data_IF_547594500008
#
_entry.id   IF_547594500008
#
_cell.length_a   1.000
_cell.length_b   1.000
_cell.length_c   1.000
_cell.angle_alpha   90.00
_cell.angle_beta   90.00
_cell.angle_gamma   90.00
#
_symmetry.space_group_name_H-M   'P 1'
#
loop_
_entity.id
_entity.type
_entity.pdbx_description
1 polymer ?
#
# COMPACT_ATOMS: atom_id res chain seq x y z
N UNK A 1 -10.58 21.70 -8.86
CA UNK A 1 -11.10 20.10 -9.25
C UNK A 1 -10.17 19.21 -8.34
N UNK A 2 -10.47 18.56 -7.48
CA UNK A 2 -9.35 17.41 -6.99
C UNK A 2 -8.76 16.39 -8.01
N UNK A 3 -7.40 16.33 -8.24
CA UNK A 3 -6.75 15.20 -8.65
C UNK A 3 -7.74 14.16 -9.32
N UNK A 4 -7.63 13.24 -10.55
CA UNK A 4 -8.63 11.86 -10.72
C UNK A 4 -7.22 10.97 -10.29
N UNK A 5 -8.09 10.00 -9.65
CA UNK A 5 -7.06 8.68 -8.98
C UNK A 5 -6.24 8.02 -9.92
N UNK A 6 -5.22 7.38 -9.74
CA UNK A 6 -4.27 7.18 -10.48
C UNK A 6 -4.59 5.48 -10.98
N UNK A 7 -3.74 5.37 -12.33
CA UNK A 7 -3.76 4.06 -12.56
C UNK A 7 -2.48 3.30 -12.57
N UNK A 8 -1.83 2.52 -12.67
CA UNK A 8 -0.69 1.73 -12.49
C UNK A 8 -0.42 0.86 -10.82
N UNK A 9 1.00 1.26 -10.39
CA UNK A 9 1.69 0.39 -9.39
C UNK A 9 1.51 1.85 -8.24
N UNK A 10 1.16 1.63 -6.97
CA UNK A 10 1.52 2.09 -6.06
C UNK A 10 2.46 1.35 -4.99
N UNK A 11 3.67 1.63 -4.60
CA UNK A 11 4.59 1.86 -3.64
C UNK A 11 4.02 2.28 -2.50
N UNK A 12 3.25 1.11 -1.30
CA UNK A 12 3.26 1.55 0.20
C UNK A 12 4.84 1.71 0.73
N UNK A 13 4.80 2.59 0.83
CA UNK A 13 6.41 2.77 1.24
C UNK A 13 6.58 3.63 2.35
N UNK A 14 8.02 2.32 2.97
CA UNK A 14 8.61 2.76 4.16
C UNK A 14 8.13 3.75 4.80
N UNK A 15 8.33 4.07 6.36
CA UNK A 15 9.05 4.52 7.36
C UNK A 15 10.79 4.14 7.44
N UNK A 16 11.65 5.15 7.25
CA UNK A 16 12.60 4.80 7.87
C UNK A 16 12.85 5.12 9.50
N UNK A 17 13.50 3.57 10.05
CA UNK A 17 13.78 3.44 11.02
C UNK A 17 15.71 3.80 11.75
N UNK A 18 16.18 4.28 12.57
CA UNK A 18 17.66 4.00 13.38
C UNK A 18 17.46 3.22 13.91
N UNK A 19 18.38 3.47 14.97
CA UNK A 19 18.67 2.50 16.11
C UNK A 19 17.77 2.85 17.48
N UNK A 20 17.18 1.90 17.70
CA UNK A 20 16.06 2.46 18.99
C UNK A 20 15.06 3.06 18.50
N UNK A 21 14.55 2.74 17.49
CA UNK A 21 13.07 3.16 16.89
C UNK A 21 13.19 4.83 16.66
N UNK A 22 14.45 5.10 16.52
CA UNK A 22 14.33 7.03 16.26
C UNK A 22 13.67 7.09 14.73
N UNK A 23 12.79 7.99 14.38
CA UNK A 23 12.53 8.46 13.08
C UNK A 23 14.13 8.66 12.34
N UNK A 24 14.19 8.29 10.76
CA UNK A 24 15.33 8.54 9.95
C UNK A 24 14.87 9.32 8.80
N UNK A 25 14.10 10.37 8.67
CA UNK A 25 13.53 11.45 7.60
C UNK A 25 15.04 11.65 6.63
N UNK A 26 15.98 11.55 7.37
CA UNK A 26 16.78 11.67 6.49
C UNK A 26 17.15 11.10 5.03
N UNK A 27 16.61 9.40 5.07
CA UNK A 27 16.91 8.75 5.06
C UNK A 27 15.16 7.99 3.73
N UNK A 28 14.59 9.25 4.25
CA UNK A 28 13.10 8.88 3.54
C UNK A 28 13.17 9.60 2.24
N UNK A 29 13.85 10.79 1.53
CA UNK A 29 14.09 11.16 0.31
C UNK A 29 14.53 10.60 -0.84
N UNK A 30 16.03 9.98 -0.22
CA UNK A 30 16.50 8.95 -0.94
C UNK A 30 15.71 8.08 -1.79
N UNK A 31 15.11 7.33 -1.01
CA UNK A 31 13.83 6.06 -0.87
C UNK A 31 12.96 6.75 -1.66
N UNK A 32 11.81 7.49 -1.42
CA UNK A 32 11.03 8.00 -2.04
C UNK A 32 11.56 8.54 -3.84
N UNK A 33 13.17 8.96 -3.96
CA UNK A 33 13.42 9.20 -5.29
C UNK A 33 13.61 7.88 -5.92
N UNK A 34 14.53 7.07 -4.94
CA UNK A 34 14.67 5.39 -6.07
C UNK A 34 12.99 4.50 -6.27
N UNK A 35 12.08 4.76 -5.59
CA UNK A 35 10.83 4.65 -6.14
C UNK A 35 10.47 4.74 -7.62
N UNK A 36 10.47 6.17 -7.14
CA UNK A 36 10.33 7.18 -8.55
C UNK A 36 10.88 6.71 -9.61
N UNK A 37 12.31 6.33 -9.62
CA UNK A 37 13.24 6.21 -10.08
C UNK A 37 13.09 4.72 -11.20
N UNK A 38 12.46 3.73 -10.27
CA UNK A 38 12.00 2.80 -10.41
C UNK A 38 10.63 2.41 -11.11
N UNK A 39 10.15 3.85 -11.57
CA UNK A 39 8.41 3.40 -12.04
C UNK A 39 7.78 3.31 -11.59
N UNK A 40 7.23 3.81 -10.71
CA UNK A 40 6.16 3.65 -9.55
C UNK A 40 5.03 4.83 -10.35
N UNK A 41 3.60 4.60 -10.59
CA UNK A 41 2.71 5.66 -10.89
C UNK A 41 1.97 6.48 -9.72
N UNK A 42 2.92 6.04 -8.17
CA UNK A 42 1.93 6.25 -7.06
C UNK A 42 2.89 6.10 -6.07
N UNK A 43 2.58 6.92 -4.76
CA UNK A 43 3.36 6.44 -3.32
C UNK A 43 1.92 7.00 -2.36
N UNK A 44 2.13 5.89 -1.64
CA UNK A 44 1.57 5.71 -0.30
C UNK A 44 2.27 5.48 1.07
N UNK A 45 2.55 6.94 1.61
CA UNK A 45 2.96 7.12 2.64
C UNK A 45 2.22 6.54 3.46
N UNK A 46 2.86 5.89 4.80
CA UNK A 46 1.87 5.78 6.07
C UNK A 46 0.84 4.80 6.00
N UNK A 47 0.85 4.07 4.81
CA UNK A 47 0.35 2.54 5.24
C UNK A 47 0.57 1.33 6.41
N UNK A 48 0.11 0.10 5.96
CA UNK A 48 0.70 -0.65 6.98
C UNK A 48 2.74 -0.90 6.75
N UNK A 49 2.20 -0.87 5.67
CA UNK A 49 4.08 -0.82 5.48
C UNK A 49 4.93 0.40 6.23
N UNK A 50 4.13 1.49 6.11
CA UNK A 50 4.86 2.74 6.69
C UNK A 50 5.09 2.69 8.35
N UNK A 51 4.21 1.30 8.84
CA UNK A 51 4.45 1.24 10.14
C UNK A 51 3.88 2.11 11.00
N UNK A 52 2.76 2.73 10.78
CA UNK A 52 1.97 3.96 11.23
C UNK A 52 1.24 3.74 12.60
N UNK A 53 1.04 2.51 12.80
CA UNK A 53 1.03 2.02 14.07
C UNK A 53 1.92 1.92 15.51
N UNK A 54 2.66 2.25 15.02
CA UNK A 54 4.51 2.35 15.80
C UNK A 54 4.72 3.67 15.84
N UNK A 55 3.82 4.84 15.51
CA UNK A 55 4.49 5.98 15.46
C UNK A 55 3.48 7.30 16.08
N UNK A 56 3.63 7.79 16.49
CA UNK A 56 2.83 9.18 17.30
C UNK A 56 2.06 9.90 15.94
N UNK A 57 0.62 10.46 16.90
CA UNK A 57 -0.12 11.62 15.52
C UNK A 57 1.31 12.47 15.30
N UNK A 58 2.04 13.40 15.76
CA UNK A 58 2.78 13.89 15.30
C UNK A 58 4.10 13.68 14.64
N UNK A 59 4.86 12.51 14.79
CA UNK A 59 5.49 11.69 13.86
C UNK A 59 5.06 11.54 12.54
N UNK A 60 4.24 10.74 12.51
CA UNK A 60 3.22 10.66 11.74
C UNK A 60 2.97 11.89 10.40
N UNK A 61 2.83 13.46 10.98
CA UNK A 61 2.80 14.04 10.50
C UNK A 61 3.75 14.72 9.57
N UNK A 62 5.28 14.48 10.12
CA UNK A 62 6.76 14.63 10.35
C UNK A 62 6.60 13.87 8.56
N UNK A 63 6.35 12.33 8.87
CA UNK A 63 6.52 11.68 7.92
C UNK A 63 6.21 12.46 6.46
N UNK A 64 4.50 12.32 6.76
CA UNK A 64 3.89 13.00 5.53
C UNK A 64 4.30 14.23 5.04
N UNK A 65 4.49 15.53 5.66
CA UNK A 65 4.98 16.50 5.20
C UNK A 65 6.53 16.75 4.55
N UNK A 66 7.48 15.09 5.30
CA UNK A 66 8.95 15.26 4.51
C UNK A 66 8.49 14.58 3.30
N UNK A 67 7.55 13.71 3.21
CA UNK A 67 6.93 13.01 2.06
C UNK A 67 6.30 13.89 1.02
N UNK A 68 5.39 14.00 1.45
CA UNK A 68 4.80 15.25 0.29
C UNK A 68 5.66 16.22 -0.21
N UNK A 69 6.35 17.08 0.74
CA UNK A 69 8.26 17.61 0.22
C UNK A 69 8.78 17.01 -1.01
N UNK A 70 9.30 15.74 -0.47
CA UNK A 70 9.92 15.12 -1.38
C UNK A 70 9.66 14.81 -3.06
N UNK A 71 8.32 14.36 -2.49
CA UNK A 71 8.22 13.45 -3.84
C UNK A 71 7.32 14.89 -5.10
N UNK A 72 7.10 16.27 -4.19
CA UNK A 72 6.68 17.41 -4.82
C UNK A 72 5.92 17.22 -6.17
N UNK A 73 4.53 16.79 -6.22
CA UNK A 73 3.82 16.34 -7.14
C UNK A 73 4.43 15.06 -8.32
N UNK A 74 5.54 14.31 -8.34
CA UNK A 74 6.67 13.38 -9.35
C UNK A 74 5.32 12.55 -9.71
N UNK A 75 4.65 12.14 -9.02
CA UNK A 75 3.95 11.08 -8.87
C UNK A 75 2.03 11.26 -7.72
N UNK A 76 1.25 10.38 -7.89
CA UNK A 76 0.20 10.84 -7.10
C UNK A 76 0.42 10.24 -5.37
N UNK A 77 -0.22 10.66 -4.93
CA UNK A 77 0.43 10.45 -3.65
C UNK A 77 -1.18 10.38 -2.52
N UNK A 78 -1.03 9.04 -2.32
CA UNK A 78 -2.00 8.19 -1.93
C UNK A 78 -1.83 8.14 -0.07
N UNK A 79 -1.76 9.35 0.74
CA UNK A 79 -1.64 9.63 2.01
C UNK A 79 -2.45 8.44 2.86
N UNK A 80 -1.71 7.98 3.74
CA UNK A 80 -1.99 6.60 5.06
C UNK A 80 -2.55 8.22 5.99
N UNK A 81 -3.94 7.71 6.15
CA UNK A 81 -4.44 8.74 7.54
C UNK A 81 -5.31 8.15 8.33
N UNK A 82 -5.12 6.87 8.71
CA UNK A 82 -5.75 5.91 9.24
C UNK A 82 -5.46 6.31 10.99
N UNK A 83 -6.61 6.69 11.62
CA UNK A 83 -6.08 6.05 12.91
C UNK A 83 -7.74 5.43 13.20
N UNK A 84 -7.43 4.52 14.60
CA UNK A 84 -9.10 4.58 15.55
C UNK A 84 -9.98 5.19 15.51
N UNK A 85 -9.47 6.50 16.06
CA UNK A 85 -10.55 7.53 16.29
C UNK A 85 -10.77 8.30 14.98
N UNK A 86 -12.13 8.43 14.95
CA UNK A 86 -12.78 9.71 13.65
C UNK A 86 -11.95 10.54 13.46
N UNK A 87 -12.23 11.45 15.34
CA UNK A 87 -11.27 12.69 15.14
C UNK A 87 -9.36 12.64 14.48
N UNK A 88 -9.16 11.87 15.13
CA UNK A 88 -7.77 11.84 14.45
C UNK A 88 -7.38 11.88 13.26
N UNK A 89 -8.31 11.07 12.39
CA UNK A 89 -8.72 10.27 10.98
C UNK A 89 -8.50 11.74 9.94
N UNK A 90 -9.57 12.87 10.94
CA UNK A 90 -10.20 13.89 10.45
C UNK A 90 -8.97 14.64 10.28
N UNK A 91 -8.29 14.95 11.49
CA UNK A 91 -7.08 15.88 11.88
C UNK A 91 -5.60 15.31 10.90
N UNK A 92 -5.77 14.38 10.86
CA UNK A 92 -4.42 13.94 9.55
C UNK A 92 -4.83 13.71 8.47
N UNK A 93 -6.16 13.59 7.65
CA UNK A 93 -6.44 14.03 6.71
C UNK A 93 -6.71 15.28 6.34
N UNK A 94 -7.03 16.33 6.95
CA UNK A 94 -6.82 17.92 6.79
C UNK A 94 -5.45 18.00 6.77
N UNK A 95 -4.85 17.70 7.39
CA UNK A 95 -3.37 17.73 7.71
C UNK A 95 -2.54 17.10 6.19
N UNK A 96 -2.88 16.30 5.69
CA UNK A 96 -2.26 15.32 4.36
C UNK A 96 -2.76 16.35 3.22
N UNK A 97 -3.99 16.82 3.22
CA UNK A 97 -4.81 17.81 2.38
C UNK A 97 -4.12 18.92 2.58
N UNK A 98 -4.03 19.57 3.01
CA UNK A 98 -3.46 21.05 2.81
C UNK A 98 -1.70 21.11 3.29
N UNK A 99 -0.98 19.86 3.11
CA UNK A 99 0.09 19.51 2.54
C UNK A 99 0.76 19.18 0.93
N UNK A 100 -0.87 18.77 0.34
CA UNK A 100 -0.71 18.67 -0.85
C UNK A 100 -1.16 17.10 -1.72
N UNK A 101 -1.68 16.73 -0.80
CA UNK A 101 -1.83 14.65 -1.06
C UNK A 101 -3.12 14.95 -1.89
N UNK A 102 -3.01 14.22 -2.78
CA UNK A 102 -3.65 13.86 -4.11
C UNK A 102 -5.13 13.21 -3.62
N UNK A 103 -4.78 12.26 -2.65
CA UNK A 103 -5.80 11.43 -1.87
C UNK A 103 -5.41 10.77 -0.71
N UNK A 104 -6.31 10.23 -0.30
CA UNK A 104 -6.05 9.78 1.32
C UNK A 104 -6.09 8.17 0.96
N UNK A 105 -5.58 7.62 1.98
CA UNK A 105 -5.25 5.99 2.13
C UNK A 105 -6.02 5.81 3.68
N UNK A 106 -7.63 5.08 4.12
CA UNK A 106 -8.15 4.99 5.10
C UNK A 106 -8.52 3.55 5.12
N UNK A 107 -7.46 2.83 6.32
CA UNK A 107 -8.42 1.60 6.51
C UNK A 107 -9.60 1.62 7.93
N UNK A 108 -10.47 0.95 7.99
CA UNK A 108 -11.05 1.10 9.23
C UNK A 108 -10.54 0.93 10.35
N UNK A 109 -11.97 1.67 11.64
CA UNK A 109 -11.20 1.35 12.76
C UNK A 109 -10.94 -0.09 13.17
N UNK A 110 -9.61 -1.02 13.71
CA UNK A 110 -9.35 -1.75 13.85
C UNK A 110 -9.22 -2.14 15.65
N UNK A 111 -8.49 -3.14 16.01
CA UNK A 111 -8.58 -3.76 17.16
C UNK A 111 -9.92 -3.64 17.89
N UNK A 112 -11.04 -3.15 18.62
CA UNK A 112 -12.36 -3.16 18.58
C UNK A 112 -13.31 -2.63 17.67
N UNK A 113 -13.51 -4.22 16.65
CA UNK A 113 -13.98 -3.48 15.27
C UNK A 113 -15.51 -3.42 15.82
N UNK A 114 -15.82 -2.28 14.95
CA UNK A 114 -17.04 -1.16 14.76
C UNK A 114 -18.03 -2.14 13.78
N UNK A 115 -19.40 -1.88 14.21
CA UNK A 115 -20.10 -2.97 13.33
C UNK A 115 -20.10 -1.43 12.12
N UNK A 116 -20.48 -2.24 10.44
CA UNK A 116 -20.33 -1.47 9.45
C UNK A 116 -21.48 -0.65 9.19
N UNK A 117 -22.30 -0.25 9.88
CA UNK A 117 -22.59 1.11 9.65
C UNK A 117 -22.15 2.35 10.86
N UNK A 118 -21.37 1.79 12.25
CA UNK A 118 -21.12 2.31 12.38
C UNK A 118 -19.29 2.81 11.51
N UNK A 119 -18.53 1.95 10.54
CA UNK A 119 -17.53 2.04 9.81
C UNK A 119 -17.53 3.00 8.71
N UNK A 120 -19.39 2.89 8.34
CA UNK A 120 -19.30 3.92 7.45
C UNK A 120 -19.71 5.55 7.71
N UNK A 121 -20.80 5.33 8.90
CA UNK A 121 -20.53 6.89 9.26
C UNK A 121 -19.15 7.76 9.79
N UNK A 122 -17.93 6.94 9.98
CA UNK A 122 -17.17 6.87 10.04
C UNK A 122 -16.51 7.51 8.87
N UNK A 123 -16.45 6.57 7.47
CA UNK A 123 -15.87 7.72 6.15
C UNK A 123 -16.73 9.05 5.64
N UNK A 124 -18.33 8.76 5.83
CA UNK A 124 -19.04 10.04 5.59
C UNK A 124 -18.56 11.18 6.92
N UNK A 125 -18.30 11.25 7.66
CA UNK A 125 -18.08 12.11 8.50
C UNK A 125 -16.18 12.79 7.94
N UNK A 126 -15.37 11.76 7.20
CA UNK A 126 -14.04 12.03 6.94
C UNK A 126 -15.04 12.75 5.74
N UNK A 127 -15.03 12.40 5.13
CA UNK A 127 -15.41 12.95 3.52
C UNK A 127 -15.88 14.19 3.27
N UNK A 128 -16.87 14.76 4.70
CA UNK A 128 -17.60 15.78 4.87
C UNK A 128 -16.20 16.88 5.43
N UNK A 129 -15.16 16.48 6.02
CA UNK A 129 -14.16 17.24 6.27
C UNK A 129 -12.84 17.35 5.22
N UNK A 130 -12.67 16.62 4.32
CA UNK A 130 -11.85 17.14 3.04
C UNK A 130 -12.61 17.38 1.96
N UNK A 131 -11.91 17.61 0.79
CA UNK A 131 -12.20 17.72 -0.63
C UNK A 131 -11.37 17.01 -1.62
N UNK A 132 -10.54 15.82 -1.00
CA UNK A 132 -9.44 15.02 -1.90
C UNK A 132 -10.12 13.95 -1.89
N UNK A 133 -10.01 12.65 -2.86
CA UNK A 133 -10.24 11.67 -3.05
C UNK A 133 -10.53 10.50 -1.73
N UNK A 134 -10.84 9.74 -0.77
CA UNK A 134 -10.46 8.54 0.01
C UNK A 134 -10.64 7.58 -0.92
N UNK A 135 -9.75 6.62 -0.35
CA UNK A 135 -9.44 5.41 -0.74
C UNK A 135 -9.59 4.41 0.32
N UNK A 136 -10.60 3.75 0.72
CA UNK A 136 -11.10 2.78 1.56
C UNK A 136 -10.40 1.93 1.59
N UNK A 137 -9.66 1.62 2.32
CA UNK A 137 -8.67 0.16 2.76
C UNK A 137 -9.34 -0.54 3.11
N UNK A 138 -10.01 -1.55 2.30
CA UNK A 138 -10.41 -2.88 2.50
C UNK A 138 -9.58 -4.20 3.19
N UNK A 139 -9.52 -3.97 4.67
CA UNK A 139 -8.64 -5.28 4.72
C UNK A 139 -9.19 -6.30 5.90
N UNK A 140 -10.15 -7.35 5.48
CA UNK A 140 -10.60 -8.34 6.78
C UNK A 140 -10.10 -8.64 8.01
N UNK A 141 -8.90 -8.82 6.92
CA UNK A 141 -7.53 -9.73 8.30
C UNK A 141 -6.77 -9.47 9.00
N UNK A 142 -6.54 -8.17 8.86
CA UNK A 142 -6.17 -6.97 10.03
C UNK A 142 -7.24 -6.21 11.02
N UNK A 143 -8.48 -5.47 10.34
CA UNK A 143 -9.43 -4.93 11.04
C UNK A 143 -10.51 -5.56 11.43
N UNK A 144 -10.80 -7.31 10.84
CA UNK A 144 -11.90 -8.19 11.44
C UNK A 144 -13.01 -6.99 10.96
N UNK A 145 -12.80 -5.88 9.95
CA UNK A 145 -14.31 -5.22 9.51
C UNK A 145 -14.45 -5.75 7.84
N UNK A 146 -15.53 -6.61 7.62
CA UNK A 146 -15.79 -7.39 6.31
C UNK A 146 -17.13 -5.85 6.00
N UNK A 147 -17.15 -5.07 4.79
CA UNK A 147 -18.14 -3.74 4.44
C UNK A 147 -18.00 -5.15 2.84
N UNK A 148 -18.95 -5.74 3.27
CA UNK A 148 -20.11 -5.94 1.81
C UNK A 148 -20.06 -5.09 0.66
N UNK A 149 -20.54 -5.63 -0.54
CA UNK A 149 -20.52 -5.01 -1.94
C UNK A 149 -21.35 -3.79 -1.60
N UNK A 150 -22.68 -4.28 -1.07
CA UNK A 150 -23.67 -2.57 -0.80
C UNK A 150 -22.87 -1.68 -0.11
N UNK A 151 -22.38 -1.75 1.14
CA UNK A 151 -22.19 -1.22 1.39
C UNK A 151 -21.13 -0.07 1.21
N UNK A 152 -20.10 -0.93 0.09
CA UNK A 152 -19.11 -0.30 -0.48
C UNK A 152 -19.81 0.36 -1.59
N UNK A 153 -20.46 0.07 -2.39
CA UNK A 153 -21.53 0.63 -3.69
C UNK A 153 -22.30 2.26 -2.93
N UNK A 154 -23.01 1.16 -2.00
CA UNK A 154 -23.57 2.98 -1.22
C UNK A 154 -22.28 4.21 -0.91
N UNK A 155 -21.75 3.74 0.11
CA UNK A 155 -20.34 4.93 0.79
C UNK A 155 -20.04 5.51 -1.06
N UNK A 156 -19.58 4.75 -2.39
CA UNK A 156 -19.48 5.44 -3.33
C UNK A 156 -20.79 6.28 -4.13
N UNK A 157 -21.80 6.11 -3.87
CA UNK A 157 -23.10 6.71 -4.31
C UNK A 157 -23.60 8.06 -3.33
N UNK A 158 -22.98 7.90 -2.10
CA UNK A 158 -22.81 8.96 -1.26
C UNK A 158 -21.92 10.02 -1.21
N UNK A 159 -20.53 9.95 -2.18
CA UNK A 159 -19.36 10.27 -2.36
C UNK A 159 -18.62 10.50 -1.35
N UNK A 160 -18.63 9.44 -0.43
CA UNK A 160 -18.16 9.16 0.87
C UNK A 160 -16.76 8.45 0.17
N UNK A 161 -16.50 7.79 -0.83
CA UNK A 161 -15.40 7.14 -1.16
C UNK A 161 -15.52 7.37 -2.79
N UNK A 162 -14.12 7.54 -3.29
CA UNK A 162 -13.51 7.66 -4.64
C UNK A 162 -13.10 6.59 -5.17
N UNK A 163 -12.29 5.89 -4.40
CA UNK A 163 -11.63 4.84 -4.28
C UNK A 163 -11.58 3.21 -3.22
N UNK A 164 -11.33 2.24 -3.83
CA UNK A 164 -11.28 1.02 -2.83
C UNK A 164 -9.59 0.23 -2.79
N UNK A 165 -8.67 0.23 -2.19
CA UNK A 165 -8.15 -0.57 -2.11
C UNK A 165 -8.51 -1.97 -1.29
N UNK A 166 -8.57 -2.99 -1.97
CA UNK A 166 -9.21 -4.26 -1.59
C UNK A 166 -8.02 -5.74 -1.32
N UNK A 167 -7.65 -5.84 0.59
CA UNK A 167 -6.73 -6.29 0.66
C UNK A 167 -7.52 -7.77 1.32
N UNK A 168 -8.22 -8.45 0.67
CA UNK A 168 -8.85 -9.60 1.16
C UNK A 168 -8.45 -10.59 -0.32
N UNK A 169 -8.63 -12.13 0.03
CA UNK A 169 -8.26 -12.86 -1.08
C UNK A 169 -9.56 -13.39 -1.54
N UNK A 170 -10.39 -12.27 -2.54
CA UNK A 170 -11.23 -12.53 -3.00
C UNK A 170 -11.36 -11.85 -4.26
N UNK A 171 -10.60 -12.21 -5.56
CA UNK A 171 -10.40 -11.12 -6.50
C UNK A 171 -12.00 -11.03 -7.27
N UNK A 172 -12.91 -11.87 -7.35
CA UNK A 172 -13.91 -11.94 -7.81
C UNK A 172 -15.02 -10.82 -7.55
N UNK A 173 -14.80 -10.12 -6.04
CA UNK A 173 -15.24 -8.83 -5.84
C UNK A 173 -15.11 -7.80 -6.40
N UNK A 174 -13.40 -7.48 -6.63
CA UNK A 174 -13.08 -6.90 -7.57
C UNK A 174 -13.85 -6.52 -9.09
N UNK A 175 -14.14 -7.80 -9.66
CA UNK A 175 -15.22 -7.90 -11.03
C UNK A 175 -16.42 -7.49 -10.69
N UNK A 176 -17.39 -7.69 -9.45
CA UNK A 176 -18.59 -7.16 -9.12
C UNK A 176 -18.58 -5.80 -8.72
N UNK A 177 -18.07 -5.02 -8.13
CA UNK A 177 -17.60 -3.59 -8.08
C UNK A 177 -17.45 -3.00 -9.31
N UNK A 178 -16.46 -3.42 -10.19
CA UNK A 178 -16.78 -3.01 -11.08
C UNK A 178 -17.66 -2.78 -12.49
N UNK A 179 -18.03 -3.80 -12.56
CA UNK A 179 -19.26 -3.73 -13.17
C UNK A 179 -20.41 -3.46 -12.31
N UNK A 180 -20.90 -3.14 -11.58
CA UNK A 180 -21.76 -2.29 -10.39
C UNK A 180 -21.57 -1.01 -10.75
N UNK A 181 -20.25 -0.32 -11.47
CA UNK A 181 -20.04 0.88 -10.82
C UNK A 181 -19.39 1.14 -12.76
N UNK A 182 -19.80 0.54 -13.27
CA UNK A 182 -19.41 0.46 -14.76
C UNK A 182 -17.77 1.38 -14.91
N UNK A 183 -17.21 0.77 -14.11
CA UNK A 183 -15.80 1.27 -13.53
C UNK A 183 -15.54 2.48 -13.30
N UNK A 184 -16.42 3.05 -12.74
CA UNK A 184 -15.98 4.41 -12.29
C UNK A 184 -15.67 4.38 -10.88
N UNK A 185 -15.80 3.62 -9.85
CA UNK A 185 -15.49 3.41 -8.56
C UNK A 185 -14.10 2.48 -9.21
N UNK A 186 -12.74 3.66 -8.82
CA UNK A 186 -11.38 3.12 -8.73
C UNK A 186 -11.55 1.78 -7.64
N UNK A 187 -10.96 0.72 -8.29
CA UNK A 187 -10.56 -0.69 -7.39
C UNK A 187 -9.21 -0.98 -7.68
N UNK A 188 -8.36 -0.92 -6.53
CA UNK A 188 -7.04 -1.57 -6.48
C UNK A 188 -6.93 -2.99 -5.85
N UNK A 189 -6.17 -3.88 -6.33
CA UNK A 189 -5.73 -5.20 -5.89
C UNK A 189 -4.93 -4.95 -4.59
N UNK A 190 -4.62 -4.80 -3.42
CA UNK A 190 -4.34 -4.32 -2.36
C UNK A 190 -3.55 -5.89 -1.36
N UNK A 191 -3.75 -7.17 -2.12
CA UNK A 191 -2.78 -8.32 -1.89
C UNK A 191 -2.21 -8.61 -2.60
N UNK A 192 -1.02 -8.92 -2.37
CA UNK A 192 -0.05 -9.60 -3.37
C UNK A 192 -0.30 -10.92 -4.14
N UNK A 193 -0.73 -11.72 -3.21
CA UNK A 193 -1.12 -13.48 -3.74
C UNK A 193 -1.75 -13.53 -4.70
N UNK A 194 -2.84 -12.09 -4.82
CA UNK A 194 -3.98 -12.21 -6.21
C UNK A 194 -4.13 -10.76 -6.45
N UNK A 195 -2.91 -10.37 -6.80
CA UNK A 195 -2.61 -9.56 -8.00
C UNK A 195 -2.81 -9.19 -9.06
N UNK A 196 -2.31 -10.69 -9.83
CA UNK A 196 -2.46 -11.05 -10.48
C UNK A 196 -3.93 -11.84 -11.57
N UNK A 197 -5.02 -12.06 -10.39
CA UNK A 197 -5.91 -12.11 -10.84
C UNK A 197 -6.82 -10.66 -10.82
N UNK A 198 -6.72 -10.17 -9.87
CA UNK A 198 -7.35 -8.47 -9.27
C UNK A 198 -7.16 -7.72 -10.80
N UNK A 199 -6.29 -7.39 -11.44
CA UNK A 199 -5.54 -6.89 -12.51
C UNK A 199 -6.11 -7.57 -13.87
N UNK A 200 -6.27 -8.84 -13.89
CA UNK A 200 -6.74 -9.44 -14.92
C UNK A 200 -8.75 -9.26 -15.00
N UNK A 201 -9.11 -8.80 -13.59
CA UNK A 201 -10.59 -8.49 -13.40
C UNK A 201 -10.81 -7.15 -13.63
N UNK A 202 -9.73 -6.49 -13.92
CA UNK A 202 -9.69 -4.91 -14.46
C UNK A 202 -9.31 -3.94 -13.47
N UNK A 203 -9.16 -4.12 -12.18
CA UNK A 203 -8.31 -3.34 -10.95
C UNK A 203 -7.54 -2.18 -12.10
N UNK A 204 -7.98 -1.21 -11.23
CA UNK A 204 -7.15 0.02 -12.16
C UNK A 204 -5.51 0.07 -11.87
N UNK A 205 -4.94 -0.53 -10.63
CA UNK A 205 -3.63 -0.83 -9.84
C UNK A 205 -3.83 -1.59 -9.23
N UNK A 206 -2.57 -1.59 -8.59
CA UNK A 206 -2.02 -2.52 -7.48
C UNK A 206 -1.31 -1.81 -6.43
N UNK A 207 -1.87 -1.82 -5.05
CA UNK A 207 -0.95 -0.86 -3.61
C UNK A 207 -0.78 -2.01 -3.11
N UNK A 208 0.30 -2.19 -2.88
CA UNK A 208 0.91 -3.65 -2.43
C UNK A 208 2.55 -3.55 -1.63
N UNK A 209 2.68 -4.29 -1.39
CA UNK A 209 3.78 -4.45 -0.68
C UNK A 209 4.98 -5.03 -1.75
N UNK A 210 4.74 -5.54 -2.96
CA UNK A 210 5.66 -6.26 -3.95
C UNK A 210 6.00 -4.49 -4.75
N UNK A 211 5.19 -3.84 -5.47
CA UNK A 211 5.20 -2.38 -5.84
C UNK A 211 6.39 -1.89 -4.85
N UNK A 212 6.01 -1.94 -3.65
CA UNK A 212 7.48 -0.97 -2.52
C UNK A 212 8.60 -2.11 -2.92
N UNK A 213 8.72 -3.39 -2.33
CA UNK A 213 10.07 -4.11 -2.53
C UNK A 213 10.47 -3.88 -3.97
N UNK A 214 9.99 -4.44 -5.05
CA UNK A 214 10.57 -4.57 -6.70
C UNK A 214 9.91 -3.42 -7.66
N UNK A 215 9.73 -1.99 -7.38
CA UNK A 215 8.76 -1.32 -8.41
C UNK A 215 8.74 -2.17 -9.79
N UNK A 216 9.56 -1.98 -9.84
CA UNK A 216 9.98 -2.35 -11.88
C UNK A 216 9.62 -3.76 -12.25
N UNK A 217 9.33 -4.47 -11.60
CA UNK A 217 8.92 -5.49 -11.57
C UNK A 217 7.55 -5.95 -11.55
N UNK A 218 7.25 -5.24 -10.67
CA UNK A 218 5.61 -4.94 -10.34
C UNK A 218 4.72 -4.25 -11.78
N UNK A 219 5.91 -2.99 -12.41
CA UNK A 219 5.14 -2.46 -13.02
C UNK A 219 5.13 -2.88 -14.33
N UNK A 220 6.01 -4.16 -14.85
CA UNK A 220 6.26 -4.61 -15.88
C UNK A 220 5.16 -5.93 -15.81
N UNK A 221 4.84 -6.35 -14.87
CA UNK A 221 3.58 -7.14 -14.88
C UNK A 221 2.01 -6.49 -14.94
N UNK A 222 1.97 -5.06 -14.40
CA UNK A 222 1.22 -4.43 -14.60
C UNK A 222 0.86 -3.87 -16.18
N UNK A 223 1.57 -3.62 -16.83
CA UNK A 223 1.80 -3.23 -18.26
C UNK A 223 1.77 -4.47 -18.89
N UNK A 224 1.83 -5.63 -18.45
CA UNK A 224 1.57 -6.83 -19.34
C UNK A 224 0.21 -7.12 -19.38
N UNK A 225 -0.55 -6.94 -18.64
CA UNK A 225 -2.33 -7.03 -17.79
C UNK A 225 -2.57 -5.91 -18.75
N UNK A 226 -2.90 -4.95 -17.73
CA UNK A 226 -3.72 -3.95 -18.08
C UNK A 226 -3.46 -2.69 -19.31
N UNK A 227 -1.99 -2.66 -19.71
CA UNK A 227 -1.75 -2.13 -21.08
C UNK A 227 -1.63 -2.91 -22.41
N UNK A 228 -0.49 -4.00 -22.53
CA UNK A 228 -0.74 -4.60 -23.43
C UNK A 228 -1.19 -6.00 -23.64
N UNK A 229 -2.24 -6.10 -22.82
CA UNK A 229 -3.58 -7.16 -22.77
C UNK A 229 -2.55 -8.36 -23.53
N UNK A 230 -1.30 -8.84 -23.11
CA UNK A 230 -0.64 -9.80 -22.97
C UNK A 230 -0.41 -11.18 -21.83
N UNK A 231 -1.24 -11.76 -21.72
CA UNK A 231 -0.96 -12.53 -20.86
C UNK A 231 0.09 -13.91 -20.92
N UNK A 232 0.58 -14.43 -21.60
CA UNK A 232 1.40 -14.92 -21.96
C UNK A 232 2.66 -14.40 -21.05
N UNK A 233 2.85 -13.27 -21.66
CA UNK A 233 3.99 -12.66 -21.18
C UNK A 233 3.70 -12.06 -19.04
N UNK A 234 2.60 -11.76 -18.82
CA UNK A 234 2.03 -11.77 -17.76
C UNK A 234 2.30 -13.04 -16.58
N UNK A 235 2.29 -14.11 -17.33
CA UNK A 235 2.18 -15.46 -17.21
C UNK A 235 3.80 -15.65 -16.35
N UNK A 236 4.44 -15.53 -17.03
CA UNK A 236 5.92 -15.31 -17.01
C UNK A 236 6.30 -14.66 -16.26
N UNK A 237 6.09 -13.39 -16.22
CA UNK A 237 6.19 -12.26 -14.84
C UNK A 237 6.21 -12.79 -13.78
N UNK A 238 4.79 -12.99 -13.50
CA UNK A 238 4.10 -13.25 -12.39
C UNK A 238 4.63 -14.78 -11.85
N UNK A 239 5.01 -16.15 -12.59
CA UNK A 239 5.83 -16.84 -11.88
C UNK A 239 7.26 -16.80 -11.18
N UNK A 240 7.81 -15.68 -12.12
CA UNK A 240 9.36 -15.04 -11.34
C UNK A 240 8.75 -14.09 -10.20
N UNK A 241 8.06 -13.45 -9.84
CA UNK A 241 7.66 -12.50 -8.93
C UNK A 241 7.19 -13.88 -7.61
N UNK A 242 6.35 -14.62 -7.94
CA UNK A 242 5.58 -15.85 -7.02
C UNK A 242 6.74 -16.31 -5.70
N UNK A 243 8.11 -16.89 -6.60
CA UNK A 243 9.20 -16.87 -5.38
C UNK A 243 9.54 -16.00 -3.48
N UNK A 244 9.60 -14.31 -4.61
CA UNK A 244 9.42 -13.44 -3.18
C UNK A 244 8.82 -13.14 -2.50
N UNK A 245 6.94 -13.71 -3.41
CA UNK A 245 6.07 -12.85 -2.39
C UNK A 245 5.74 -14.43 -2.00
N UNK A 246 6.19 -15.55 -1.78
CA UNK A 246 5.53 -16.46 -0.89
C UNK A 246 7.35 -16.21 0.43
N UNK A 247 8.09 -16.14 0.37
CA UNK A 247 9.14 -15.73 1.17
C UNK A 247 8.46 -14.62 1.96
N UNK A 248 7.91 -13.01 1.48
CA UNK A 248 7.65 -12.00 2.18
C UNK A 248 6.12 -12.36 2.55
N UNK A 249 5.53 -13.29 2.26
CA UNK A 249 3.87 -13.62 3.57
C UNK A 249 4.18 -14.98 4.19
N UNK A 250 5.32 -15.35 3.94
CA UNK A 250 5.35 -16.88 4.91
C UNK A 250 4.89 -16.63 6.11
N UNK A 251 5.47 -15.67 7.35
CA UNK A 251 4.78 -15.55 8.50
C UNK A 251 3.16 -15.10 8.46
N UNK A 252 2.82 -14.49 7.89
CA UNK A 252 1.36 -14.25 7.32
C UNK A 252 0.59 -15.27 7.45
N UNK A 253 0.84 -16.37 6.16
CA UNK A 253 0.32 -17.58 6.07
C UNK A 253 0.90 -18.70 7.11
N UNK A 254 1.65 -18.63 7.61
CA UNK A 254 2.15 -20.05 8.87
C UNK A 254 1.62 -19.51 10.30
N UNK A 255 0.43 -18.34 10.45
CA UNK A 255 0.52 -18.38 11.62
C UNK A 255 1.89 -17.46 12.59
N UNK A 256 2.80 -17.32 12.18
CA UNK A 256 4.28 -16.66 13.09
C UNK A 256 5.28 -17.17 12.84
N UNK A 257 5.60 -18.27 11.71
CA UNK A 257 6.42 -19.19 11.19
C UNK A 257 7.19 -18.35 10.49
N UNK A 258 8.59 -18.33 10.28
CA UNK A 258 9.44 -17.24 9.14
C UNK A 258 9.68 -15.62 10.04
N UNK A 259 9.81 -14.91 8.14
CA UNK A 259 10.09 -13.73 8.67
C UNK A 259 9.03 -12.78 8.62
N UNK A 260 8.79 -11.88 9.52
CA UNK A 260 7.42 -11.07 9.15
C UNK A 260 7.45 -10.22 7.72
N UNK A 261 6.95 -9.77 7.00
CA UNK A 261 6.71 -9.20 5.45
C UNK A 261 7.36 -7.57 5.90
N UNK A 262 7.49 -7.13 6.97
CA UNK A 262 8.11 -5.55 7.06
C UNK A 262 9.54 -6.11 7.18
N UNK A 263 9.94 -6.94 7.58
CA UNK A 263 11.34 -7.75 7.81
C UNK A 263 11.84 -7.79 6.44
N UNK A 264 11.21 -8.26 5.37
CA UNK A 264 11.42 -8.94 4.30
C UNK A 264 11.43 -7.78 3.40
N UNK A 265 10.81 -6.86 2.79
CA UNK A 265 10.85 -5.86 2.79
C UNK A 265 12.16 -5.13 2.70
N UNK A 266 12.33 -4.29 3.96
CA UNK A 266 13.25 -3.62 4.59
C UNK A 266 14.69 -4.21 4.33
N UNK A 267 14.94 -5.71 4.38
CA UNK A 267 15.71 -6.00 4.11
C UNK A 267 15.98 -6.56 2.37
N UNK A 268 15.41 -6.56 1.69
CA UNK A 268 15.07 -6.00 0.15
C UNK A 268 15.86 -4.68 -0.29
N UNK A 269 14.84 -3.66 0.36
CA UNK A 269 15.46 -2.30 -0.19
C UNK A 269 16.66 -2.07 0.20
N UNK A 270 17.54 -2.81 1.48
CA UNK A 270 18.74 -2.51 2.16
C UNK A 270 19.24 -3.11 0.97
N UNK A 271 19.46 -4.13 0.04
CA UNK A 271 20.06 -4.42 -0.76
C UNK A 271 20.00 -4.27 -2.11
N UNK A 272 18.81 -4.15 -2.47
CA UNK A 272 18.42 -2.80 -3.89
C UNK A 272 18.65 -1.55 -4.16
N UNK A 273 18.40 -0.95 -2.91
CA UNK A 273 18.04 0.69 -2.55
C UNK A 273 18.98 1.33 -1.78
N UNK A 274 18.14 2.65 -1.45
CA UNK A 274 19.03 3.48 -0.62
C UNK A 274 18.70 2.50 0.78
N UNK A 275 19.35 2.42 1.48
CA UNK A 275 19.55 2.13 3.37
C UNK A 275 18.23 2.86 3.93
N UNK A 276 17.50 2.09 4.58
CA UNK A 276 16.13 2.44 5.00
C UNK A 276 16.04 2.10 6.60
N UNK A 277 17.06 0.87 7.01
CA UNK A 277 16.92 0.62 8.34
C UNK A 277 16.00 -0.63 8.83
N UNK A 278 15.94 -1.37 9.61
CA UNK A 278 15.36 -2.13 10.25
C UNK A 278 14.18 -1.85 10.69
N UNK A 279 12.56 -3.35 10.64
CA UNK A 279 11.76 -2.91 11.31
C UNK A 279 11.35 -1.92 12.63
N UNK A 280 10.51 -1.68 13.11
CA UNK A 280 10.02 -0.68 14.26
C UNK A 280 9.78 -2.59 15.49
N UNK A 281 10.99 -1.77 16.53
CA UNK A 281 10.09 -3.21 17.36
C UNK A 281 8.74 -2.95 17.93
N UNK A 282 8.07 -4.07 18.08
CA UNK A 282 8.51 -5.79 18.51
C UNK A 282 9.35 -6.35 17.21
N UNK A 283 8.70 -5.52 16.09
CA UNK A 283 9.31 -6.73 14.60
C UNK A 283 11.05 -6.71 14.67
N UNK A 284 11.45 -8.22 14.48
CA UNK A 284 12.36 -8.05 14.72
C UNK A 284 13.09 -8.08 13.09
N UNK A 285 14.54 -7.67 12.85
CA UNK A 285 15.11 -7.68 11.61
C UNK A 285 14.66 -9.01 10.48
N UNK A 286 15.09 -9.25 9.45
CA UNK A 286 15.22 -10.49 8.78
C UNK A 286 16.25 -11.25 9.25
N UNK A 287 16.28 -13.00 9.13
CA UNK A 287 17.01 -13.72 10.00
C UNK A 287 17.95 -13.90 8.77
N UNK A 288 19.44 -13.94 9.26
CA UNK A 288 20.74 -14.22 9.19
C UNK A 288 20.41 -15.80 7.42
N UNK A 289 20.00 -16.46 8.11
CA UNK A 289 19.48 -17.66 7.27
C UNK A 289 18.60 -17.13 5.95
N UNK A 290 17.80 -16.49 6.15
CA UNK A 290 17.21 -15.83 5.04
C UNK A 290 17.50 -14.85 4.17
N UNK A 291 18.74 -14.60 4.04
CA UNK A 291 19.43 -13.40 3.77
C UNK A 291 19.48 -13.74 2.20
N UNK A 292 20.43 -15.06 2.18
CA UNK A 292 20.88 -15.40 0.70
C UNK A 292 19.88 -16.17 -0.17
N UNK A 293 18.82 -16.59 0.21
CA UNK A 293 17.55 -17.03 -0.04
C UNK A 293 17.14 -15.46 -0.72
N UNK A 294 16.63 -14.28 -0.17
CA UNK A 294 16.14 -13.14 -0.36
C UNK A 294 17.09 -12.69 -1.65
N UNK A 295 18.70 -12.45 -1.15
CA UNK A 295 19.47 -11.87 -2.22
C UNK A 295 19.60 -12.59 -3.95
N UNK A 296 19.61 -13.71 -3.78
CA UNK A 296 18.82 -14.61 -5.01
C UNK A 296 18.17 -14.47 -6.01
N UNK A 297 16.84 -14.24 -5.05
CA UNK A 297 15.64 -13.81 -5.87
C UNK A 297 15.34 -12.49 -6.21
N UNK A 298 16.01 -11.91 -5.75
CA UNK A 298 16.28 -10.47 -6.41
C UNK A 298 16.87 -10.50 -7.36
N UNK A 299 18.07 -11.11 -7.46
CA UNK A 299 18.70 -11.14 -9.07
C UNK A 299 18.31 -12.23 -9.52
N UNK A 300 17.53 -12.66 -9.77
CA UNK A 300 16.66 -13.25 -10.59
C UNK A 300 15.61 -12.77 -11.31
N UNK A 301 14.78 -11.76 -10.39
CA UNK A 301 14.36 -10.53 -10.66
C UNK A 301 14.72 -9.02 -11.75
N UNK A 302 16.27 -9.38 -11.57
CA UNK A 302 17.28 -8.39 -12.30
C UNK A 302 17.60 -6.98 -11.63
N UNK A 303 17.53 -7.53 -10.57
CA UNK A 303 18.62 -6.57 -9.62
C UNK A 303 19.52 -6.56 -9.16
N UNK A 304 20.37 -5.93 -8.80
CA UNK A 304 21.60 -5.36 -8.46
C UNK A 304 21.58 -5.53 -6.75
N UNK A 305 22.05 -6.70 -6.25
CA UNK A 305 22.36 -7.07 -4.64
C UNK A 305 23.48 -6.39 -4.37
N UNK A 306 23.33 -5.40 -3.93
CA UNK A 306 24.57 -5.12 -2.97
C UNK A 306 25.69 -6.05 -2.15
N UNK A 307 26.85 -5.80 -1.65
CA UNK A 307 27.38 -6.92 -1.17
C UNK A 307 26.88 -6.22 0.60
#
# INVERSE_FOLDING_TARGET
MPKPLFHGVCASSITPFGSQGALELTRLGPHLDWLIAEGVDAISPLGSSGEFVAMECEDRKKVLATALEKIAGRVHVVAGTHDYSTRRTIELSQFAQSHGADSLLIVPPYYMAPTPSQVMDHYRRIAESVSIPIVLYHNIPLTAVDLKTDHLLKLYEEKAIGGIKMSNPEPDRICEILQATDSQLHVYAGIDTVAFEGLCHGAHGWISGIPSTVPRAAKELYVAIAVEKNLDRARLLWTKLAPLMRLQFQAYHSRGEGAHWFSTMKAALNMIGPPVGDPEPPIAPLPESLRGTLAKLLRDLGYTVKS
#
